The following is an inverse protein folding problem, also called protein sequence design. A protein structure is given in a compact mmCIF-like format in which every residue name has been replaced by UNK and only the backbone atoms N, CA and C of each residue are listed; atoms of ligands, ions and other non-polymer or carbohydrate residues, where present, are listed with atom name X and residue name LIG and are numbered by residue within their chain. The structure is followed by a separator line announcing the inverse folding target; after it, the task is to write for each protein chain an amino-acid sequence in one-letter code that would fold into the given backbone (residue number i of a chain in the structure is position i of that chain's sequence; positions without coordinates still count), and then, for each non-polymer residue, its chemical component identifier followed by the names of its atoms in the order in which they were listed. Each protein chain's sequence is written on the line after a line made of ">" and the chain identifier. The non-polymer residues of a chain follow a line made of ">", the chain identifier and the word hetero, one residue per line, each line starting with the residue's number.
data_IF_607857119489
#
_entry.id   IF_607857119489
#
_cell.length_a   1.000
_cell.length_b   1.000
_cell.length_c   1.000
_cell.angle_alpha   90.00
_cell.angle_beta   90.00
_cell.angle_gamma   90.00
#
_symmetry.space_group_name_H-M   'P 1'
#
loop_
_entity.id
_entity.type
_entity.pdbx_description
1 polymer ?
#
# COMPACT_ATOMS: atom_id res chain seq x y z
N UNK A 1 -14.54 4.20 -28.92
CA UNK A 1 -15.79 3.96 -27.62
C UNK A 1 -14.96 3.69 -26.45
N UNK A 2 -15.11 5.06 -25.78
CA UNK A 2 -14.60 4.93 -24.57
C UNK A 2 -15.33 4.73 -23.61
N UNK A 3 -15.16 4.44 -22.23
CA UNK A 3 -15.72 4.75 -21.06
C UNK A 3 -15.81 5.37 -20.19
N UNK A 4 -16.37 6.15 -20.11
CA UNK A 4 -16.67 7.39 -18.93
C UNK A 4 -17.40 7.21 -17.78
N UNK A 5 -16.54 7.40 -16.79
CA UNK A 5 -17.81 7.74 -15.63
C UNK A 5 -17.96 8.53 -14.91
N UNK A 6 -18.86 8.76 -14.86
CA UNK A 6 -19.65 10.36 -14.06
C UNK A 6 -19.69 9.92 -12.19
N UNK A 7 -19.23 11.07 -12.39
CA UNK A 7 -19.30 10.82 -9.88
C UNK A 7 -19.86 11.91 -9.68
N UNK A 8 -21.01 12.55 -8.86
CA UNK A 8 -21.37 13.56 -7.79
C UNK A 8 -20.50 14.13 -6.65
N UNK A 9 -20.17 15.05 -6.99
CA UNK A 9 -19.57 15.80 -5.56
C UNK A 9 -19.61 15.75 -4.86
N UNK A 10 -19.68 15.73 -3.22
CA UNK A 10 -20.15 15.63 -2.30
C UNK A 10 -19.76 17.21 -1.01
N UNK A 11 -20.67 16.78 -0.26
CA UNK A 11 -20.34 17.53 0.79
C UNK A 11 -19.58 18.28 1.68
N UNK A 12 -18.80 17.04 1.86
CA UNK A 12 -17.15 17.59 2.49
C UNK A 12 -16.59 17.66 1.30
N UNK A 13 -15.81 18.55 1.66
CA UNK A 13 -14.72 19.15 1.03
C UNK A 13 -13.55 20.20 1.58
N UNK A 14 -12.67 20.22 1.05
CA UNK A 14 -11.43 20.82 1.38
C UNK A 14 -11.58 22.35 1.78
N UNK A 15 -10.74 23.12 2.76
CA UNK A 15 -11.36 24.16 2.85
C UNK A 15 -10.11 25.45 2.00
N UNK A 16 -9.62 24.70 1.23
CA UNK A 16 -8.51 25.44 0.30
C UNK A 16 -8.75 25.27 -1.35
N UNK A 17 -8.46 26.16 -2.63
CA UNK A 17 -8.49 25.80 -3.83
C UNK A 17 -7.99 24.55 -4.33
N UNK A 18 -7.81 23.70 -4.63
CA UNK A 18 -7.18 21.98 -5.13
C UNK A 18 -7.91 22.22 -6.15
N UNK A 19 -7.47 20.66 -6.55
CA UNK A 19 -7.55 20.05 -7.81
C UNK A 19 -9.04 19.28 -7.45
N UNK A 20 -10.14 19.11 -8.74
CA UNK A 20 -11.46 19.05 -8.22
C UNK A 20 -11.58 17.16 -7.30
N UNK A 21 -10.59 16.37 -7.92
CA UNK A 21 -10.33 14.96 -7.27
C UNK A 21 -10.15 15.22 -5.71
N UNK A 22 -9.02 16.44 -5.40
CA UNK A 22 -8.61 16.43 -3.96
C UNK A 22 -9.98 17.17 -3.13
N UNK A 23 -10.40 17.75 -3.93
CA UNK A 23 -11.48 18.93 -3.27
C UNK A 23 -12.81 17.79 -2.25
N UNK A 24 -13.15 16.46 -3.02
CA UNK A 24 -13.84 16.16 -2.63
C UNK A 24 -13.20 14.60 -1.99
N UNK A 25 -11.92 14.24 -1.92
CA UNK A 25 -11.63 13.31 -1.75
C UNK A 25 -11.83 12.15 -0.12
N UNK A 26 -12.16 13.83 0.91
CA UNK A 26 -12.49 13.43 2.26
C UNK A 26 -13.67 12.59 2.12
N UNK A 27 -14.75 12.66 1.63
CA UNK A 27 -15.68 11.79 1.24
C UNK A 27 -15.49 10.16 1.09
N UNK A 28 -15.66 9.08 1.63
CA UNK A 28 -16.34 7.94 1.69
C UNK A 28 -16.47 7.90 0.45
N UNK A 29 -18.04 8.38 0.04
CA UNK A 29 -18.48 8.05 -1.04
C UNK A 29 -17.93 8.44 -2.38
N UNK A 30 -17.66 9.87 -2.26
CA UNK A 30 -16.30 10.48 -3.63
C UNK A 30 -15.25 8.99 -4.02
N UNK A 31 -14.78 9.11 -2.70
CA UNK A 31 -13.19 8.14 -2.56
C UNK A 31 -13.36 7.19 -3.65
N UNK A 32 -14.64 6.07 -3.07
CA UNK A 32 -14.66 4.67 -3.47
C UNK A 32 -15.04 4.91 -4.59
N UNK A 33 -16.60 6.08 -5.01
CA UNK A 33 -16.84 5.77 -6.41
C UNK A 33 -15.95 6.47 -7.95
N UNK A 34 -14.49 7.33 -7.48
CA UNK A 34 -13.69 7.70 -7.83
C UNK A 34 -12.85 6.41 -8.00
N UNK A 35 -12.65 5.67 -7.18
CA UNK A 35 -11.32 4.48 -7.04
C UNK A 35 -12.34 3.81 -8.35
N UNK A 36 -13.53 3.19 -8.14
CA UNK A 36 -14.54 2.49 -9.36
C UNK A 36 -13.94 3.31 -10.80
N UNK A 37 -14.66 4.45 -10.73
CA UNK A 37 -14.31 5.16 -12.02
C UNK A 37 -12.91 5.26 -12.19
N UNK A 38 -11.65 5.24 -11.73
CA UNK A 38 -10.59 5.37 -12.40
C UNK A 38 -9.94 3.52 -12.66
N UNK A 39 -10.53 3.23 -11.86
CA UNK A 39 -10.54 1.10 -12.46
C UNK A 39 -10.81 1.02 -13.74
N UNK A 40 -12.84 1.16 -13.81
CA UNK A 40 -13.60 0.93 -15.44
C UNK A 40 -13.80 1.91 -16.19
N UNK A 41 -13.45 3.15 -16.24
CA UNK A 41 -13.13 4.10 -17.08
C UNK A 41 -12.08 4.94 -17.16
N UNK A 42 -12.09 4.72 -18.82
CA UNK A 42 -10.99 5.99 -19.30
C UNK A 42 -10.72 7.29 -19.05
N UNK A 43 -11.99 7.76 -18.66
CA UNK A 43 -11.99 9.14 -18.38
C UNK A 43 -12.93 9.45 -17.00
N UNK A 44 -12.56 10.16 -16.29
CA UNK A 44 -13.69 9.91 -14.85
C UNK A 44 -13.97 11.99 -15.28
N UNK A 45 -15.31 12.06 -14.78
CA UNK A 45 -15.73 13.43 -15.05
C UNK A 45 -16.36 13.92 -13.29
N UNK A 46 -16.76 14.70 -12.82
CA UNK A 46 -17.25 14.96 -11.92
C UNK A 46 -18.44 15.92 -11.83
N UNK A 47 -19.59 15.60 -11.37
CA UNK A 47 -20.46 16.47 -11.41
C UNK A 47 -20.93 17.05 -10.49
N UNK A 48 -20.66 18.67 -10.35
CA UNK A 48 -20.73 19.56 -9.64
C UNK A 48 -22.11 19.99 -9.62
N UNK A 49 -22.39 20.93 -8.52
CA UNK A 49 -23.70 21.45 -8.08
C UNK A 49 -23.58 22.99 -8.95
N UNK A 50 -22.13 23.13 -8.56
CA UNK A 50 -21.45 24.87 -9.28
C UNK A 50 -21.32 24.89 -10.14
N UNK A 51 -20.14 24.02 -10.63
CA UNK A 51 -18.75 24.21 -11.45
C UNK A 51 -18.88 23.55 -12.69
N UNK A 52 -20.99 22.41 -12.82
CA UNK A 52 -21.40 21.66 -13.94
C UNK A 52 -20.23 20.30 -13.76
N UNK A 53 -20.00 20.54 -15.09
CA UNK A 53 -18.90 19.10 -15.31
C UNK A 53 -17.06 19.73 -15.02
N UNK A 54 -16.74 18.77 -14.45
CA UNK A 54 -14.93 18.92 -14.12
C UNK A 54 -14.48 18.07 -14.69
N UNK A 55 -13.46 18.06 -15.03
CA UNK A 55 -12.19 17.02 -15.07
C UNK A 55 -11.76 16.99 -13.50
N UNK A 56 -11.01 15.71 -13.47
CA UNK A 56 -10.15 15.38 -12.07
C UNK A 56 -9.15 16.69 -11.96
N UNK A 57 -8.29 17.36 -12.18
CA UNK A 57 -7.08 17.85 -12.04
C UNK A 57 -8.12 19.61 -12.47
N UNK A 58 -9.05 19.94 -12.34
CA UNK A 58 -9.85 21.09 -12.51
C UNK A 58 -9.68 22.18 -11.21
N UNK A 59 -8.99 22.98 -10.99
CA UNK A 59 -8.45 24.10 -10.23
C UNK A 59 -9.59 24.36 -9.29
N UNK A 60 -10.38 24.24 -8.13
CA UNK A 60 -12.01 24.64 -7.90
C UNK A 60 -11.63 25.17 -6.30
N UNK A 61 -12.26 26.29 -6.02
CA UNK A 61 -12.63 27.17 -4.72
C UNK A 61 -13.48 26.14 -4.07
N UNK A 62 -13.62 26.20 -2.82
CA UNK A 62 -14.46 25.21 -1.80
C UNK A 62 -15.67 26.16 -1.93
N UNK A 63 -16.68 25.47 -1.72
CA UNK A 63 -18.19 26.29 -2.04
C UNK A 63 -19.52 25.60 -1.14
N UNK A 64 -20.42 26.11 -0.94
CA UNK A 64 -21.32 26.09 -0.28
C UNK A 64 -22.95 25.86 -1.07
N UNK A 65 -22.77 25.50 -2.19
CA UNK A 65 -24.15 24.95 -3.18
C UNK A 65 -24.53 23.62 -3.47
N UNK A 66 -25.89 23.53 -3.42
CA UNK A 66 -26.57 22.74 -3.21
C UNK A 66 -27.62 21.90 -4.47
N UNK A 67 -27.70 21.54 -5.28
CA UNK A 67 -28.01 21.07 -7.09
C UNK A 67 -29.58 20.65 -5.71
N UNK A 68 -30.02 20.01 -4.74
CA UNK A 68 -31.29 19.82 -4.41
C UNK A 68 -32.25 20.72 -3.98
N UNK A 69 -31.61 22.05 -3.64
CA UNK A 69 -32.82 23.43 -3.24
C UNK A 69 -33.00 23.62 -4.64
N UNK A 70 -32.87 23.30 -5.82
CA UNK A 70 -33.09 24.08 -6.48
C UNK A 70 -34.37 23.91 -7.99
N UNK A 71 -35.18 24.54 -8.03
CA UNK A 71 -36.32 23.90 -9.06
C UNK A 71 -35.78 23.49 -9.63
N UNK A 72 -37.35 22.83 -10.70
CA UNK A 72 -37.32 21.66 -11.49
C UNK A 72 -36.70 22.20 -13.02
N UNK A 73 -36.93 23.26 -13.28
CA UNK A 73 -36.31 24.16 -14.44
C UNK A 73 -34.63 24.21 -14.37
N UNK A 74 -34.21 24.66 -12.82
CA UNK A 74 -33.07 24.58 -12.84
C UNK A 74 -32.15 23.76 -12.97
N UNK A 75 -32.24 22.75 -12.22
CA UNK A 75 -32.08 21.28 -12.66
C UNK A 75 -31.70 20.82 -14.01
N UNK A 76 -33.39 21.19 -14.81
CA UNK A 76 -33.35 20.62 -15.92
C UNK A 76 -31.96 21.74 -17.28
N UNK A 77 -32.02 22.98 -16.33
CA UNK A 77 -30.49 23.74 -17.25
C UNK A 77 -29.53 23.53 -16.83
N UNK A 78 -28.96 22.92 -15.42
CA UNK A 78 -28.08 22.50 -15.18
C UNK A 78 -27.20 21.14 -15.92
N UNK A 79 -28.65 20.31 -16.09
CA UNK A 79 -28.43 19.30 -16.83
C UNK A 79 -28.01 19.25 -18.17
N UNK A 80 -28.56 20.51 -19.12
CA UNK A 80 -28.46 20.73 -20.40
C UNK A 80 -26.95 20.96 -21.06
N UNK A 81 -26.45 22.56 -19.86
CA UNK A 81 -24.93 22.64 -19.60
C UNK A 81 -24.10 21.35 -19.61
N UNK A 82 -24.29 20.60 -19.15
CA UNK A 82 -23.46 19.00 -18.29
C UNK A 82 -23.23 18.31 -19.76
N UNK A 83 -24.70 18.37 -20.48
CA UNK A 83 -24.61 17.70 -21.98
C UNK A 83 -23.71 18.42 -23.23
N UNK A 84 -24.00 19.94 -23.05
CA UNK A 84 -22.92 20.54 -24.04
C UNK A 84 -21.28 20.33 -23.77
N UNK A 85 -21.49 20.64 -22.49
CA UNK A 85 -19.70 20.28 -21.76
C UNK A 85 -18.98 19.07 -22.19
N UNK A 86 -19.60 18.09 -22.28
CA UNK A 86 -19.67 16.39 -22.35
C UNK A 86 -19.95 16.50 -24.01
N UNK A 87 -20.20 16.67 -24.85
CA UNK A 87 -20.02 17.28 -26.24
C UNK A 87 -19.12 17.20 -26.66
N UNK A 88 -18.06 18.30 -25.82
CA UNK A 88 -16.79 19.04 -26.31
C UNK A 88 -15.60 17.74 -26.24
N UNK A 89 -16.22 16.57 -25.01
CA UNK A 89 -15.19 15.66 -24.97
C UNK A 89 -15.08 14.62 -24.82
N UNK A 90 -16.61 13.61 -25.06
CA UNK A 90 -16.67 12.74 -25.40
C UNK A 90 -17.86 12.30 -26.46
N UNK A 91 -18.35 11.47 -27.01
CA UNK A 91 -18.97 10.86 -28.29
C UNK A 91 -20.10 10.11 -27.65
N UNK A 92 -21.38 11.29 -27.83
CA UNK A 92 -22.70 10.60 -26.86
C UNK A 92 -23.21 9.38 -27.76
N UNK A 93 -23.18 9.21 -28.54
CA UNK A 93 -23.50 8.39 -29.53
C UNK A 93 -22.89 6.36 -29.49
N UNK A 94 -22.03 6.93 -28.99
CA UNK A 94 -20.49 5.94 -29.24
C UNK A 94 -20.27 5.61 -28.31
N UNK A 95 -20.02 6.41 -26.60
CA UNK A 95 -19.15 5.70 -25.65
C UNK A 95 -20.15 5.56 -24.77
N UNK A 96 -19.45 4.88 -23.73
CA UNK A 96 -20.22 3.82 -22.19
C UNK A 96 -19.87 4.91 -21.19
N UNK A 97 -21.56 5.06 -20.64
CA UNK A 97 -21.28 6.27 -19.57
C UNK A 97 -21.32 5.23 -17.84
N UNK A 98 -20.48 4.90 -16.91
CA UNK A 98 -20.58 4.50 -15.32
C UNK A 98 -21.24 5.72 -14.76
N UNK A 99 -22.28 5.47 -14.27
CA UNK A 99 -23.21 6.79 -13.85
C UNK A 99 -22.92 6.42 -12.59
N UNK A 100 -22.32 6.98 -11.48
CA UNK A 100 -22.13 6.52 -9.94
C UNK A 100 -22.84 7.64 -9.31
N UNK A 101 -23.35 8.59 -9.87
CA UNK A 101 -24.36 9.44 -9.11
C UNK A 101 -25.65 9.26 -8.79
N UNK A 102 -25.97 9.97 -7.78
CA UNK A 102 -27.67 9.92 -7.82
C UNK A 102 -28.54 10.03 -8.60
N UNK A 103 -29.65 10.02 -8.56
CA UNK A 103 -30.80 10.06 -9.34
C UNK A 103 -30.94 11.55 -9.40
N UNK A 104 -30.91 12.41 -8.66
CA UNK A 104 -31.01 14.22 -8.38
C UNK A 104 -30.06 14.58 -10.00
N UNK A 105 -29.01 14.07 -10.04
CA UNK A 105 -27.75 14.14 -11.21
C UNK A 105 -28.25 13.35 -12.51
N UNK A 106 -28.18 11.76 -12.49
CA UNK A 106 -28.44 11.36 -13.64
C UNK A 106 -29.97 11.26 -14.02
N UNK A 107 -30.77 11.73 -13.27
CA UNK A 107 -32.23 12.14 -13.58
C UNK A 107 -32.38 13.25 -14.75
N UNK A 108 -31.13 13.76 -15.29
CA UNK A 108 -31.22 15.55 -15.92
C UNK A 108 -30.40 15.00 -17.11
N UNK A 109 -29.70 13.55 -17.56
CA UNK A 109 -28.40 13.76 -18.11
C UNK A 109 -28.92 12.46 -18.66
N UNK A 110 -29.43 11.17 -18.58
CA UNK A 110 -30.09 9.86 -18.98
C UNK A 110 -30.76 10.18 -19.93
N UNK A 111 -31.36 10.79 -20.65
CA UNK A 111 -32.00 10.82 -21.60
C UNK A 111 -31.35 11.53 -22.89
N UNK A 112 -30.27 12.01 -22.63
CA UNK A 112 -29.03 12.11 -23.95
C UNK A 112 -27.74 11.54 -23.86
N UNK A 113 -27.89 9.95 -23.29
CA UNK A 113 -26.85 9.11 -23.03
C UNK A 113 -27.10 7.87 -23.61
N UNK A 114 -26.54 7.40 -24.37
CA UNK A 114 -27.24 6.02 -25.22
C UNK A 114 -26.82 5.09 -24.83
N UNK A 115 -25.75 4.75 -24.63
CA UNK A 115 -25.14 3.41 -23.86
C UNK A 115 -24.67 3.91 -22.34
N UNK A 116 -25.71 3.28 -21.00
CA UNK A 116 -25.00 3.67 -19.73
C UNK A 116 -25.34 2.56 -18.99
N UNK A 117 -24.67 2.62 -17.56
CA UNK A 117 -25.03 1.57 -16.31
C UNK A 117 -25.16 2.34 -15.28
N UNK A 118 -25.77 1.78 -14.84
CA UNK A 118 -26.15 2.86 -13.14
C UNK A 118 -25.74 1.44 -12.21
N UNK A 119 -24.72 1.57 -11.79
CA UNK A 119 -24.52 0.30 -10.60
C UNK A 119 -24.68 0.06 -8.94
N UNK A 120 -25.28 1.54 -8.83
CA UNK A 120 -25.70 2.06 -7.78
C UNK A 120 -27.33 2.53 -7.83
N UNK A 121 -28.21 2.10 -8.35
CA UNK A 121 -29.07 2.88 -9.00
C UNK A 121 -29.97 2.16 -7.43
N UNK A 122 -31.16 3.21 -7.36
CA UNK A 122 -32.15 2.69 -6.13
C UNK A 122 -31.44 2.50 -4.80
N UNK A 123 -29.66 2.52 -4.58
CA UNK A 123 -29.33 2.39 -3.13
C UNK A 123 -29.54 3.61 -2.18
N UNK A 124 -28.95 3.10 -1.19
CA UNK A 124 -29.49 4.52 0.24
C UNK A 124 -27.51 4.56 -0.25
N UNK A 125 -27.42 6.23 0.32
CA UNK A 125 -25.81 5.86 1.21
C UNK A 125 -24.96 4.82 1.43
N UNK A 126 -25.85 4.67 2.83
CA UNK A 126 -24.65 3.23 3.31
C UNK A 126 -25.12 1.85 2.07
N UNK A 127 -25.89 1.66 1.51
CA UNK A 127 -26.12 0.16 0.76
C UNK A 127 -25.07 0.96 -0.45
N UNK A 128 -24.83 1.97 -0.75
CA UNK A 128 -23.83 2.60 -1.92
C UNK A 128 -22.45 1.70 -1.83
N UNK A 129 -22.30 2.98 -0.20
CA UNK A 129 -20.85 2.22 0.15
C UNK A 129 -20.78 0.96 -0.10
N UNK A 130 -21.34 -0.01 0.42
CA UNK A 130 -21.16 -1.78 0.83
C UNK A 130 -21.08 -1.94 -0.56
N UNK A 131 -22.24 -1.27 -1.69
CA UNK A 131 -21.87 -2.22 -3.06
C UNK A 131 -20.89 -1.47 -3.52
N UNK A 132 -20.12 -0.44 -3.46
CA UNK A 132 -18.99 -0.24 -3.44
C UNK A 132 -17.90 -0.70 -3.39
N UNK A 133 -17.74 -0.70 -2.07
CA UNK A 133 -16.88 -2.07 -1.47
C UNK A 133 -16.91 -3.72 -2.09
N UNK A 134 -17.86 -4.15 -2.22
CA UNK A 134 -18.35 -5.22 -2.84
C UNK A 134 -17.79 -5.13 -4.75
N UNK A 135 -17.93 -4.38 -5.06
CA UNK A 135 -17.81 -4.05 -6.54
C UNK A 135 -16.18 -3.59 -6.52
N UNK A 136 -15.82 -3.51 -5.78
CA UNK A 136 -13.69 -3.04 -5.93
C UNK A 136 -13.59 -4.31 -5.08
N UNK A 137 -14.67 -5.24 -4.47
CA UNK A 137 -13.74 -6.36 -4.16
C UNK A 137 -14.19 -7.71 -5.17
N UNK A 138 -15.12 -7.22 -5.79
CA UNK A 138 -15.71 -8.41 -7.10
C UNK A 138 -14.70 -8.90 -8.21
N UNK A 139 -13.48 -7.79 -7.99
CA UNK A 139 -12.26 -7.79 -8.88
C UNK A 139 -10.92 -7.51 -8.33
N UNK A 140 -11.11 -7.15 -6.90
CA UNK A 140 -9.94 -7.41 -6.41
C UNK A 140 -10.05 -9.56 -6.44
N UNK A 141 -9.54 -9.92 -7.06
CA UNK A 141 -8.39 -11.14 -7.17
C UNK A 141 -8.17 -10.29 -5.25
N UNK A 142 -8.41 -10.83 -4.56
CA UNK A 142 -7.91 -10.94 -3.21
C UNK A 142 -6.32 -10.68 -3.71
N UNK A 143 -5.56 -9.64 -3.93
CA UNK A 143 -4.10 -9.99 -4.34
C UNK A 143 -3.72 -10.48 -2.98
N UNK A 144 -2.45 -11.08 -3.82
CA UNK A 144 -1.76 -12.08 -2.49
C UNK A 144 -1.65 -10.91 -1.42
N UNK A 145 -0.16 -9.74 -2.43
CA UNK A 145 -0.25 -8.45 -1.60
C UNK A 145 -1.16 -8.38 -0.33
N UNK A 146 -2.41 -7.60 -0.69
CA UNK A 146 -3.28 -7.26 -0.27
C UNK A 146 -3.57 -8.58 0.99
N UNK A 147 -4.07 -9.81 0.92
CA UNK A 147 -4.12 -10.27 1.65
C UNK A 147 -3.18 -10.67 2.71
N UNK A 148 -2.03 -10.67 2.23
CA UNK A 148 -0.89 -10.49 3.65
C UNK A 148 -0.56 -9.50 4.23
N UNK A 149 -0.93 -7.87 3.73
CA UNK A 149 -1.20 -6.99 4.67
C UNK A 149 -2.14 -6.87 5.46
N UNK A 150 -3.50 -7.52 4.87
CA UNK A 150 -4.67 -7.67 6.28
C UNK A 150 -4.18 -8.56 7.20
N UNK A 151 -3.59 -9.53 6.83
CA UNK A 151 -3.27 -11.04 7.81
C UNK A 151 -1.74 -10.46 8.76
N UNK A 152 -0.79 -9.76 8.14
CA UNK A 152 -0.09 -9.25 9.01
C UNK A 152 -0.31 -7.96 10.06
N UNK A 153 -1.12 -7.29 9.65
CA UNK A 153 -1.68 -5.90 10.42
C UNK A 153 -3.07 -6.18 11.54
N UNK A 154 -3.07 -7.55 11.01
CA UNK A 154 -4.07 -8.30 12.32
C UNK A 154 -3.52 -8.70 13.44
N UNK A 155 -2.03 -9.32 12.84
CA UNK A 155 -1.45 -9.98 14.28
C UNK A 155 -1.38 -9.25 15.37
N UNK A 156 -0.61 -9.80 16.71
CA UNK A 156 0.30 -9.38 17.57
C UNK A 156 1.34 -8.72 16.70
N UNK A 157 1.32 -7.28 17.38
CA UNK A 157 2.87 -6.66 17.08
C UNK A 157 3.79 -6.34 18.20
N UNK A 158 5.25 -6.51 17.78
CA UNK A 158 5.82 -6.35 18.86
C UNK A 158 6.94 -4.75 18.49
N UNK A 159 7.57 -4.01 19.16
CA UNK A 159 8.74 -3.48 18.86
C UNK A 159 9.71 -4.00 19.40
N UNK A 160 10.96 -3.74 18.78
CA UNK A 160 12.29 -3.33 18.62
C UNK A 160 12.90 -3.39 20.61
N UNK A 161 11.84 -2.24 21.20
CA UNK A 161 12.15 -2.56 22.74
C UNK A 161 11.74 -3.92 23.54
N UNK A 162 10.64 -4.36 22.78
CA UNK A 162 10.15 -5.85 23.24
C UNK A 162 10.56 -6.87 23.33
N UNK A 163 11.08 -7.35 22.22
CA UNK A 163 12.06 -8.57 21.17
C UNK A 163 11.80 -9.81 22.21
N UNK A 164 12.57 -9.44 23.65
CA UNK A 164 12.57 -10.79 24.19
C UNK A 164 11.02 -11.16 24.97
N UNK A 165 9.99 -10.54 24.70
CA UNK A 165 8.68 -11.03 24.74
C UNK A 165 7.99 -12.18 23.63
N UNK A 166 8.64 -12.02 22.80
CA UNK A 166 8.86 -13.13 21.15
C UNK A 166 8.98 -14.51 22.05
N UNK A 167 8.07 -15.56 21.99
CA UNK A 167 8.01 -16.89 22.51
C UNK A 167 8.59 -17.67 21.09
N UNK A 168 8.13 -17.10 19.84
CA UNK A 168 8.38 -18.18 18.34
C UNK A 168 9.72 -18.34 18.10
N UNK A 169 10.50 -19.79 18.05
CA UNK A 169 11.20 -19.86 17.74
C UNK A 169 12.41 -20.19 16.80
N UNK A 170 11.02 -20.67 16.03
CA UNK A 170 10.96 -21.55 14.54
C UNK A 170 10.25 -20.70 13.53
N UNK A 171 9.82 -20.06 12.79
CA UNK A 171 9.44 -19.19 11.88
C UNK A 171 9.47 -17.91 11.16
N UNK A 172 8.61 -17.39 11.07
CA UNK A 172 8.46 -15.77 9.81
C UNK A 172 8.06 -14.49 10.69
N UNK A 173 9.14 -14.18 10.90
CA UNK A 173 8.94 -12.40 10.84
C UNK A 173 8.85 -11.30 10.29
N UNK A 174 7.84 -10.72 10.04
CA UNK A 174 7.58 -9.87 9.14
C UNK A 174 7.78 -7.76 10.12
N UNK A 175 8.39 -7.35 9.11
CA UNK A 175 8.31 -5.68 9.72
C UNK A 175 7.44 -5.04 8.82
N UNK A 176 6.68 -4.43 9.71
CA UNK A 176 5.79 -3.32 9.30
C UNK A 176 6.47 -1.77 9.91
N UNK A 177 6.22 -0.52 8.75
CA UNK A 177 6.05 0.33 9.04
C UNK A 177 5.04 1.43 9.58
N UNK A 178 5.06 1.90 10.36
CA UNK A 178 3.97 2.87 11.42
C UNK A 178 3.24 4.07 10.84
N UNK A 179 4.46 4.73 9.99
CA UNK A 179 4.03 5.65 9.27
C UNK A 179 4.17 5.07 7.86
N UNK A 180 4.01 4.72 6.80
CA UNK A 180 3.56 4.27 6.11
C UNK A 180 2.27 3.10 5.47
N UNK A 181 2.45 3.41 4.44
CA UNK A 181 1.00 2.70 4.24
C UNK A 181 0.47 1.78 3.10
N UNK A 182 0.15 1.01 2.61
CA UNK A 182 -0.38 0.08 1.67
C UNK A 182 -1.86 -0.11 1.57
N UNK A 183 -3.14 0.33 1.03
CA UNK A 183 -4.49 0.41 0.70
C UNK A 183 -5.05 1.03 2.76
N UNK A 184 -3.79 1.76 3.03
CA UNK A 184 -4.45 2.72 4.63
C UNK A 184 -4.12 1.47 5.64
N UNK A 185 -2.87 0.27 5.26
CA UNK A 185 -2.49 -0.59 6.21
C UNK A 185 -0.96 -0.21 6.52
N UNK A 186 -0.60 -0.27 7.82
CA UNK A 186 1.03 -0.10 7.56
C UNK A 186 1.95 -1.28 7.10
N UNK A 187 2.65 -0.98 6.38
CA UNK A 187 3.18 -1.42 4.92
C UNK A 187 4.38 -2.02 5.67
N UNK A 188 4.29 -3.69 4.75
CA UNK A 188 5.49 -4.64 4.84
C UNK A 188 6.59 -3.84 4.80
N UNK A 189 7.66 -3.54 5.18
CA UNK A 189 8.86 -3.48 4.92
C UNK A 189 9.92 -4.02 4.99
N UNK A 190 9.89 -5.48 5.83
CA UNK A 190 10.98 -6.64 5.36
C UNK A 190 10.00 -8.11 5.98
N UNK A 191 10.65 -8.78 5.09
CA UNK A 191 10.10 -10.04 5.89
C UNK A 191 11.37 -10.95 5.79
N UNK A 192 11.38 -12.10 6.59
CA UNK A 192 13.04 -12.86 7.55
C UNK A 192 12.38 -14.32 8.04
N UNK A 193 13.42 -14.99 7.66
CA UNK A 193 13.74 -16.19 8.77
C UNK A 193 15.07 -16.03 9.26
N UNK A 194 15.18 -17.52 9.87
CA UNK A 194 16.63 -17.84 10.16
C UNK A 194 16.94 -19.44 9.85
N UNK A 195 17.88 -19.67 9.39
CA UNK A 195 18.17 -21.16 8.93
C UNK A 195 18.51 -21.90 10.01
N UNK A 196 19.06 -21.91 10.95
CA UNK A 196 19.11 -23.01 11.70
C UNK A 196 18.25 -22.70 12.54
N UNK A 197 17.46 -23.81 12.83
CA UNK A 197 16.39 -23.90 14.08
C UNK A 197 17.16 -22.98 15.38
N UNK A 198 16.02 -22.83 16.70
CA UNK A 198 15.49 -22.05 17.14
C UNK A 198 16.15 -20.46 17.62
N UNK A 199 16.49 -19.92 16.08
CA UNK A 199 17.63 -19.19 15.93
C UNK A 199 16.63 -17.70 15.97
N UNK A 200 14.94 -17.72 15.65
CA UNK A 200 14.45 -16.33 15.15
C UNK A 200 14.62 -15.42 16.03
N UNK A 201 13.88 -15.77 17.23
CA UNK A 201 14.28 -14.25 18.26
C UNK A 201 15.61 -13.73 18.59
N UNK A 202 16.68 -15.07 18.69
CA UNK A 202 18.15 -13.97 18.93
C UNK A 202 18.64 -13.44 17.88
N UNK A 203 17.96 -13.97 16.38
CA UNK A 203 18.51 -13.07 15.39
C UNK A 203 17.89 -11.93 15.43
N UNK A 204 16.30 -11.51 15.74
CA UNK A 204 15.91 -10.40 16.29
C UNK A 204 16.39 -9.59 17.35
N UNK A 205 17.03 -10.16 18.22
CA UNK A 205 17.72 -9.65 19.38
C UNK A 205 19.31 -8.80 18.84
N UNK A 206 19.81 -9.51 18.15
CA UNK A 206 20.75 -8.99 17.54
C UNK A 206 20.82 -7.67 16.52
N UNK A 207 19.33 -8.30 16.09
CA UNK A 207 19.15 -6.30 15.45
C UNK A 207 18.83 -5.58 16.56
N UNK A 208 17.77 -5.84 17.70
CA UNK A 208 17.79 -4.86 18.49
C UNK A 208 18.78 -4.24 19.87
N UNK A 209 19.71 -4.86 19.77
CA UNK A 209 21.13 -5.01 20.88
C UNK A 209 23.06 -4.76 20.27
N UNK A 210 22.90 -5.57 19.04
CA UNK A 210 23.99 -5.13 17.90
C UNK A 210 24.22 -4.03 17.61
N UNK A 211 24.65 -2.98 18.29
CA UNK A 211 24.99 -1.46 17.48
C UNK A 211 26.31 -1.90 16.65
N UNK A 212 26.41 -2.95 15.70
CA UNK A 212 27.43 -2.70 14.36
C UNK A 212 26.55 -3.43 13.09
N UNK A 213 27.29 -2.32 12.47
CA UNK A 213 26.74 -2.26 10.90
C UNK A 213 27.07 -3.25 10.26
N UNK A 214 28.59 -4.06 10.75
CA UNK A 214 29.08 -4.73 10.19
C UNK A 214 28.34 -6.54 10.24
N UNK A 215 27.57 -6.58 11.27
CA UNK A 215 26.70 -7.98 11.48
C UNK A 215 25.64 -7.75 11.30
N UNK A 216 24.56 -6.76 10.85
CA UNK A 216 23.53 -6.87 10.40
C UNK A 216 23.49 -5.53 9.09
N UNK A 217 23.29 -6.63 8.10
CA UNK A 217 22.76 -6.02 6.45
C UNK A 217 21.54 -5.10 6.60
N UNK A 218 20.61 -5.22 7.45
CA UNK A 218 19.58 -4.77 7.72
C UNK A 218 19.31 -3.34 8.42
N UNK A 219 20.69 -3.27 9.20
CA UNK A 219 21.01 -1.84 9.81
C UNK A 219 21.91 -1.19 8.94
N UNK A 220 23.00 -1.79 8.29
CA UNK A 220 24.09 -0.99 7.18
C UNK A 220 22.51 -0.13 6.08
N UNK A 221 21.68 -1.39 5.77
CA UNK A 221 20.77 -0.16 4.70
C UNK A 221 19.91 0.90 5.08
N UNK A 222 19.30 1.21 6.48
CA UNK A 222 18.89 2.10 7.14
C UNK A 222 19.80 3.18 6.90
N UNK A 223 21.53 3.17 7.78
CA UNK A 223 22.11 3.53 7.23
C UNK A 223 22.69 4.22 6.34
N UNK A 224 22.26 3.21 5.14
CA UNK A 224 22.72 3.83 3.80
C UNK A 224 21.80 5.45 3.37
N UNK A 225 20.04 4.58 3.90
CA UNK A 225 19.36 5.57 3.35
C UNK A 225 19.29 6.38 4.18
N UNK A 226 19.58 6.90 5.39
CA UNK A 226 19.59 8.40 5.79
C UNK A 226 21.07 8.74 5.39
N UNK A 227 22.19 7.99 5.49
CA UNK A 227 23.13 8.99 4.83
C UNK A 227 23.06 9.61 3.48
N UNK A 228 22.09 8.96 2.28
CA UNK A 228 21.77 9.28 1.26
C UNK A 228 20.83 10.18 1.51
N UNK A 229 19.79 10.41 2.44
CA UNK A 229 18.36 11.64 2.41
C UNK A 229 19.07 12.40 3.13
N UNK A 230 20.62 12.85 3.26
CA UNK A 230 21.35 13.87 3.67
C UNK A 230 22.38 14.34 2.97
N UNK A 231 22.31 13.06 2.12
CA UNK A 231 23.46 13.59 0.70
C UNK A 231 25.04 13.32 1.44
N UNK A 232 24.99 12.68 2.41
CA UNK A 232 26.18 12.65 3.26
C UNK A 232 27.18 11.84 2.79
N UNK A 233 28.65 12.52 2.69
CA UNK A 233 29.59 11.76 1.94
C UNK A 233 30.23 10.24 2.75
N UNK A 234 29.86 10.43 4.00
CA UNK A 234 30.47 9.14 4.48
C UNK A 234 29.48 8.16 4.36
N UNK A 235 28.90 7.99 3.85
CA UNK A 235 28.27 6.60 2.53
C UNK A 235 29.31 6.02 2.33
N UNK A 236 30.38 7.02 1.62
CA UNK A 236 31.33 5.99 0.94
C UNK A 236 32.06 5.25 1.94
N UNK A 237 32.43 5.28 3.00
CA UNK A 237 33.04 4.47 4.17
C UNK A 237 32.19 3.52 5.17
N UNK A 238 30.80 4.06 5.02
CA UNK A 238 29.53 3.48 5.49
C UNK A 238 29.58 2.14 4.79
N UNK A 239 29.83 2.97 3.21
CA UNK A 239 29.49 0.86 2.16
C UNK A 239 30.72 -0.24 2.61
N UNK A 240 31.70 0.54 2.91
CA UNK A 240 33.11 -0.82 3.11
C UNK A 240 32.92 -1.90 4.09
N UNK A 241 32.89 -2.86 3.62
CA UNK A 241 32.80 -4.29 4.31
C UNK A 241 33.98 -4.19 5.32
N UNK A 242 34.12 -3.76 6.69
CA UNK A 242 35.35 -4.28 7.13
C UNK A 242 35.26 -5.51 8.13
N UNK A 243 34.61 -6.32 7.83
CA UNK A 243 35.12 -7.84 8.26
C UNK A 243 36.43 -8.22 6.84
N UNK A 244 36.59 -7.63 6.08
CA UNK A 244 37.15 -8.25 5.25
C UNK A 244 38.91 -7.85 5.35
N UNK A 245 39.89 -8.39 5.41
CA UNK A 245 41.48 -8.04 5.86
C UNK A 245 41.96 -6.88 5.60
N UNK A 246 41.10 -7.17 3.75
CA UNK A 246 42.51 -6.25 3.38
C UNK A 246 41.53 -4.93 3.37
N UNK A 247 40.03 -4.63 3.33
CA UNK A 247 39.67 -3.24 3.55
C UNK A 247 39.86 -2.82 4.88
N UNK A 248 40.05 -3.59 5.83
CA UNK A 248 40.32 -3.68 7.18
C UNK A 248 42.18 -2.71 7.00
N UNK A 249 43.09 -3.16 6.74
CA UNK A 249 44.48 -2.75 6.55
C UNK A 249 44.10 -1.40 5.71
N UNK A 250 43.29 -1.02 4.42
CA UNK A 250 43.48 0.01 3.06
C UNK A 250 42.61 1.48 4.16
N UNK A 251 41.68 0.82 4.48
CA UNK A 251 40.62 2.24 5.05
C UNK A 251 40.29 2.01 6.44
N UNK A 252 41.00 1.47 7.75
CA UNK A 252 40.85 1.79 8.79
C UNK A 252 41.16 3.46 9.63
N UNK A 253 41.33 3.95 8.32
CA UNK A 253 42.40 4.86 8.98
C UNK A 253 41.00 6.26 8.89
N UNK A 254 40.48 5.54 7.70
CA UNK A 254 39.57 6.95 6.92
C UNK A 254 37.66 6.60 8.55
N UNK A 255 37.72 5.39 9.23
CA UNK A 255 36.48 5.53 9.91
C UNK A 255 36.65 6.37 10.78
N UNK A 256 35.31 7.39 11.10
CA UNK A 256 34.98 8.04 12.16
C UNK A 256 34.16 7.22 12.75
N UNK A 257 34.97 6.52 14.11
CA UNK A 257 34.00 6.23 15.12
C UNK A 257 33.02 7.15 16.07
N UNK A 258 32.80 8.24 16.27
CA UNK A 258 31.77 9.24 16.73
C UNK A 258 30.87 9.02 15.71
N UNK A 259 31.22 9.67 14.54
CA UNK A 259 29.96 9.05 13.45
C UNK A 259 29.49 8.21 13.49
N UNK A 260 29.93 7.02 12.96
CA UNK A 260 29.23 5.43 13.06
C UNK A 260 28.52 5.44 14.40
N UNK A 261 28.94 5.39 15.62
CA UNK A 261 28.03 5.63 16.60
C UNK A 261 26.42 6.79 16.71
N UNK A 262 27.07 7.75 16.03
CA UNK A 262 25.56 8.37 15.83
C UNK A 262 24.55 8.08 14.95
N UNK A 263 25.19 7.68 13.70
CA UNK A 263 24.30 6.87 12.44
C UNK A 263 24.06 5.38 13.57
N UNK A 264 24.29 5.01 14.40
CA UNK A 264 23.72 3.73 14.61
C UNK A 264 22.70 4.21 15.65
N UNK A 265 22.90 4.98 16.78
CA UNK A 265 22.20 5.66 17.97
C UNK A 265 20.90 5.99 17.11
N UNK A 266 20.78 6.23 15.83
CA UNK A 266 19.63 7.09 14.86
C UNK A 266 19.02 6.00 14.24
N UNK A 267 19.62 4.90 14.08
CA UNK A 267 19.08 3.54 13.08
C UNK A 267 18.11 2.77 14.54
N UNK A 268 18.79 2.75 15.76
CA UNK A 268 18.34 2.25 16.94
C UNK A 268 16.50 3.08 17.07
N UNK A 269 16.81 4.42 17.62
CA UNK A 269 15.62 5.64 17.58
C UNK A 269 14.91 5.07 16.12
N UNK A 270 15.32 5.36 14.94
CA UNK A 270 14.48 4.58 13.99
C UNK A 270 13.48 3.73 13.98
N UNK A 271 14.37 2.65 14.32
CA UNK A 271 13.60 0.92 14.68
C UNK A 271 12.39 1.24 15.53
N UNK A 272 13.05 1.56 16.59
CA UNK A 272 12.46 1.76 17.68
C UNK A 272 10.86 2.14 17.33
N UNK A 273 10.72 3.74 16.71
CA UNK A 273 9.68 4.94 16.94
C UNK A 273 9.08 4.15 15.69
N UNK A 274 9.45 3.61 14.53
CA UNK A 274 9.30 3.44 13.28
C UNK A 274 8.45 2.21 13.06
N UNK A 275 9.47 1.21 13.67
CA UNK A 275 8.70 -0.18 12.96
C UNK A 275 7.92 -1.19 13.90
N UNK A 276 7.52 -2.09 13.63
CA UNK A 276 6.63 -2.95 14.33
C UNK A 276 7.46 -4.73 13.66
N UNK A 277 6.68 -5.26 14.49
CA UNK A 277 7.45 -6.71 14.38
C UNK A 277 6.14 -7.71 14.36
N UNK A 278 5.51 -8.25 13.71
CA UNK A 278 5.08 -9.85 13.84
C UNK A 278 5.58 -10.99 13.65
N UNK A 279 4.66 -12.49 14.18
CA UNK A 279 5.89 -13.57 14.02
C UNK A 279 4.56 -14.46 14.13
N UNK A 280 4.98 -15.34 13.05
CA UNK A 280 3.96 -16.59 13.37
C UNK A 280 5.12 -17.72 13.16
N UNK A 281 4.63 -19.20 13.96
CA UNK A 281 5.26 -19.92 13.97
C UNK A 281 5.37 -21.35 12.60
N UNK A 282 6.10 -21.56 12.03
CA UNK A 282 6.65 -22.59 10.98
C UNK A 282 7.80 -23.55 11.67
N UNK A 283 7.52 -24.67 11.94
CA UNK A 283 8.57 -25.94 12.09
C UNK A 283 9.79 -26.33 11.43
N UNK A 284 8.95 -27.27 10.17
CA UNK A 284 9.72 -27.19 9.11
C UNK A 284 10.57 -26.26 8.37
N UNK A 285 11.55 -26.61 8.20
CA UNK A 285 12.29 -25.65 7.34
C UNK A 285 12.52 -25.22 6.12
N UNK A 286 12.12 -26.24 5.36
CA UNK A 286 11.48 -26.17 3.97
C UNK A 286 10.76 -25.52 3.84
N UNK A 287 9.66 -26.34 4.10
CA UNK A 287 8.63 -24.73 3.95
C UNK A 287 8.57 -23.51 4.77
N UNK A 288 9.32 -22.99 5.62
CA UNK A 288 9.66 -22.17 6.16
C UNK A 288 10.40 -20.71 5.28
N UNK A 289 11.67 -21.95 4.60
CA UNK A 289 11.83 -20.81 3.32
C UNK A 289 10.73 -20.78 1.90
N UNK A 290 10.34 -21.79 1.54
CA UNK A 290 9.29 -21.40 0.70
C UNK A 290 8.28 -20.19 0.73
N UNK A 291 7.57 -20.21 2.11
CA UNK A 291 6.89 -19.19 2.40
C UNK A 291 7.57 -17.63 2.55
N UNK A 292 8.96 -18.16 3.45
CA UNK A 292 9.92 -16.71 3.06
C UNK A 292 9.91 -15.98 1.74
N UNK A 293 10.36 -16.72 1.35
CA UNK A 293 10.52 -16.72 -0.42
C UNK A 293 9.34 -16.15 -1.25
N UNK A 294 7.99 -17.17 -0.89
CA UNK A 294 6.55 -16.78 -1.28
C UNK A 294 6.08 -15.50 -0.93
N UNK A 295 6.50 -14.75 0.11
CA UNK A 295 5.83 -13.83 0.64
C UNK A 295 6.74 -12.76 -0.10
N UNK A 296 8.22 -12.43 0.14
CA UNK A 296 9.03 -11.79 -0.67
C UNK A 296 8.50 -11.28 -2.54
N UNK A 297 8.15 -12.82 -3.12
CA UNK A 297 7.97 -12.71 -4.65
C UNK A 297 6.37 -12.04 -4.75
N UNK A 298 5.76 -12.30 -3.73
CA UNK A 298 4.45 -11.95 -3.86
C UNK A 298 4.81 -10.44 -4.05
N UNK A 299 5.17 -9.74 -3.02
CA UNK A 299 5.02 -7.93 -2.48
C UNK A 299 6.28 -7.38 -3.65
N UNK A 300 7.25 -8.29 -4.04
CA UNK A 300 7.96 -7.25 -4.98
C UNK A 300 7.02 -7.57 -6.48
N UNK A 301 6.43 -8.30 -7.34
CA UNK A 301 5.97 -8.24 -8.19
C UNK A 301 4.79 -7.57 -8.37
N UNK A 302 3.94 -7.62 -7.13
CA UNK A 302 2.92 -6.63 -7.51
C UNK A 302 2.93 -4.74 -7.61
N UNK A 303 2.22 -4.31 -8.52
CA UNK A 303 2.90 -3.51 -8.85
C UNK A 303 2.11 -2.35 -8.21
N UNK A 304 0.91 -2.41 -7.75
CA UNK A 304 0.29 -1.57 -6.66
C UNK A 304 1.70 -1.02 -5.91
N UNK A 305 1.88 -2.06 -4.90
CA UNK A 305 3.21 -2.00 -3.82
C UNK A 305 3.99 -1.01 -4.33
N UNK A 306 4.61 -0.66 -5.14
CA UNK A 306 5.30 0.60 -5.71
C UNK A 306 5.29 1.80 -5.49
N UNK A 307 4.14 2.31 -5.16
CA UNK A 307 3.74 4.14 -5.09
C UNK A 307 4.10 4.83 -3.54
N UNK A 308 4.76 4.22 -2.56
CA UNK A 308 4.88 5.11 -1.55
C UNK A 308 6.01 6.09 -1.58
N UNK A 309 5.25 7.34 -2.45
CA UNK A 309 6.10 8.48 -2.62
C UNK A 309 7.36 9.23 -1.31
N UNK A 310 6.37 8.38 -0.06
CA UNK A 310 7.37 8.93 1.30
C UNK A 310 7.86 7.46 2.23
N UNK A 311 8.12 6.61 1.58
CA UNK A 311 9.11 5.59 1.75
C UNK A 311 10.56 6.06 1.86
N UNK A 312 11.41 5.91 3.60
CA UNK A 312 12.48 6.55 3.50
C UNK A 312 13.84 5.18 2.65
N UNK A 313 13.52 4.20 2.20
CA UNK A 313 13.97 3.16 1.81
C UNK A 313 14.16 3.45 0.12
N UNK A 314 13.33 5.02 -0.44
CA UNK A 314 13.66 5.28 -1.71
C UNK A 314 15.35 6.16 -1.39
N UNK A 315 15.66 6.33 -0.69
CA UNK A 315 16.72 6.90 -0.79
C UNK A 315 17.65 6.10 -0.53
N UNK A 316 18.14 4.95 -1.36
CA UNK A 316 19.18 3.79 -1.00
C UNK A 316 19.99 3.75 -2.44
N UNK A 317 21.13 4.09 -2.58
CA UNK A 317 22.22 4.32 -3.35
C UNK A 317 22.28 3.02 -3.69
N UNK A 318 22.32 2.03 -4.32
CA UNK A 318 23.12 0.99 -4.79
C UNK A 318 22.70 0.92 -6.29
N UNK A 319 23.49 0.79 -7.30
CA UNK A 319 23.25 1.16 -8.53
C UNK A 319 23.17 -0.32 -9.52
N UNK A 320 22.94 -1.62 -8.52
CA UNK A 320 22.75 -2.92 -8.84
C UNK A 320 21.96 -3.88 -8.21
N UNK A 321 20.65 -2.98 -7.32
CA UNK A 321 19.88 -3.80 -7.08
C UNK A 321 18.55 -3.87 -7.41
N UNK A 322 18.09 -4.11 -8.26
CA UNK A 322 16.54 -3.91 -8.70
C UNK A 322 15.65 -4.67 -7.99
N UNK A 323 15.43 -4.27 -6.60
CA UNK A 323 14.15 -4.30 -5.83
C UNK A 323 13.68 -3.23 -5.05
N UNK A 324 12.77 -2.69 -5.66
CA UNK A 324 11.93 -1.19 -5.27
C UNK A 324 11.15 -2.11 -3.93
N UNK A 325 11.29 -1.55 -2.60
CA UNK A 325 9.95 -1.65 -1.75
C UNK A 325 10.31 -2.42 -0.52
N UNK A 326 11.40 -3.13 -0.49
CA UNK A 326 11.73 -4.23 0.84
C UNK A 326 13.50 -3.77 1.40
N UNK A 327 13.63 -3.94 2.76
CA UNK A 327 14.74 -4.27 2.93
C UNK A 327 15.06 -5.60 3.27
N UNK A 328 15.66 -5.94 2.02
CA UNK A 328 16.16 -7.30 1.46
C UNK A 328 17.56 -6.74 1.00
N UNK A 329 18.58 -7.78 0.92
CA UNK A 329 19.96 -7.80 0.37
C UNK A 329 20.02 -8.61 -0.76
N UNK A 330 19.51 -9.05 -0.58
CA UNK A 330 19.25 -10.10 -2.15
C UNK A 330 18.17 -9.52 -3.27
N UNK A 331 18.19 -9.84 -4.42
CA UNK A 331 17.24 -9.47 -5.53
C UNK A 331 16.77 -11.12 -5.54
N UNK A 332 15.23 -10.92 -5.28
CA UNK A 332 14.62 -12.63 -4.96
C UNK A 332 14.08 -12.56 -6.41
N UNK A 333 14.42 -13.30 -7.28
CA UNK A 333 13.77 -14.22 -8.48
C UNK A 333 13.13 -15.29 -7.90
N UNK A 334 12.20 -15.15 -7.00
CA UNK A 334 11.26 -16.71 -7.06
C UNK A 334 10.30 -16.32 -7.14
N UNK A 335 9.49 -17.61 -6.83
CA UNK A 335 7.66 -17.53 -7.10
C UNK A 335 6.75 -17.25 -5.99
N UNK A 336 5.84 -16.20 -6.73
CA UNK A 336 4.94 -15.78 -5.32
C UNK A 336 3.98 -17.06 -4.94
N UNK A 337 3.78 -16.56 -4.22
CA UNK A 337 2.68 -17.71 -3.35
C UNK A 337 1.21 -17.83 -4.34
N UNK A 338 0.84 -19.06 -3.85
CA UNK A 338 -0.10 -19.77 -4.66
C UNK A 338 -1.52 -18.72 -3.50
N UNK A 339 -2.75 -19.36 -4.18
CA UNK A 339 -4.11 -19.38 -2.97
C UNK A 339 -4.21 -19.86 -1.86
N UNK A 340 -3.49 -21.44 -2.01
CA UNK A 340 -3.43 -22.37 -0.69
C UNK A 340 -2.68 -21.97 0.09
N UNK A 341 -1.39 -21.55 -0.24
CA UNK A 341 -0.52 -20.86 0.65
C UNK A 341 -0.47 -19.63 1.15
N UNK A 342 -1.18 -18.79 0.62
CA UNK A 342 -1.76 -17.89 1.32
C UNK A 342 -3.15 -18.04 2.66
N UNK A 343 -4.08 -18.79 1.73
CA UNK A 343 -5.14 -19.21 3.07
C UNK A 343 -3.98 -19.90 4.32
N UNK A 344 -3.49 -20.82 4.03
CA UNK A 344 -2.62 -21.78 4.90
C UNK A 344 -1.47 -20.42 6.04
N UNK A 345 -1.02 -19.16 5.33
CA UNK A 345 -0.82 -18.30 6.25
C UNK A 345 -1.14 -17.63 7.15
N UNK A 346 -2.26 -17.10 6.22
CA UNK A 346 -3.79 -17.08 7.10
C UNK A 346 -4.22 -18.11 8.36
N UNK A 347 -3.70 -18.98 8.44
CA UNK A 347 -4.00 -19.87 9.23
C UNK A 347 -3.75 -20.12 10.31
N UNK A 348 -2.11 -20.02 9.84
CA UNK A 348 -1.11 -20.05 10.90
C UNK A 348 -1.07 -19.07 11.73
N UNK A 349 -1.40 -17.55 11.47
CA UNK A 349 -1.68 -15.98 12.05
C UNK A 349 -2.46 -16.27 12.91
N UNK A 350 -3.84 -17.12 12.24
CA UNK A 350 -5.18 -16.88 12.97
C UNK A 350 -5.60 -17.87 14.55
N UNK A 351 -5.21 -17.35 15.89
CA UNK A 351 -5.20 -18.18 16.80
C UNK A 351 -6.61 -18.39 16.63
N UNK A 352 -7.95 -18.01 16.26
CA UNK A 352 -9.31 -18.76 16.84
C UNK A 352 -10.09 -20.08 15.89
N UNK A 353 -8.93 -19.75 14.95
CA UNK A 353 -9.04 -20.86 13.52
C UNK A 353 -8.30 -21.70 14.65
N UNK A 354 -8.66 -23.24 14.88
CA UNK A 354 -8.30 -24.80 15.11
C UNK A 354 -8.51 -25.03 13.76
N UNK A 355 -7.45 -25.53 13.01
CA UNK A 355 -7.44 -25.78 11.88
C UNK A 355 -7.50 -27.56 11.65
N UNK A 356 -8.35 -28.52 11.04
CA UNK A 356 -7.63 -29.70 10.55
C UNK A 356 -6.63 -29.69 9.86
N UNK A 357 -5.79 -30.51 10.02
CA UNK A 357 -4.53 -31.25 9.73
C UNK A 357 -4.79 -31.44 7.78
N UNK A 358 -5.82 -31.89 7.63
CA UNK A 358 -5.80 -32.80 6.37
C UNK A 358 -6.18 -31.64 4.83
N UNK A 359 -6.55 -30.60 4.77
CA UNK A 359 -6.36 -29.64 4.00
C UNK A 359 -4.99 -29.38 3.54
N UNK A 360 -4.13 -29.64 4.23
CA UNK A 360 -3.16 -28.86 3.52
C UNK A 360 -1.62 -30.11 3.44
N UNK A 361 -1.99 -31.30 3.73
CA UNK A 361 -0.79 -32.44 3.29
C UNK A 361 -0.06 -32.16 2.18
N UNK A 362 -0.25 -31.69 1.07
CA UNK A 362 0.41 -31.59 0.03
C UNK A 362 1.53 -30.07 0.58
N UNK A 363 0.83 -28.94 0.70
CA UNK A 363 1.93 -27.65 1.37
C UNK A 363 2.90 -28.45 2.75
N UNK A 364 2.49 -29.37 3.58
CA UNK A 364 3.53 -29.42 4.19
C UNK A 364 4.67 -30.80 3.68
N UNK A 365 4.12 -31.51 2.63
CA UNK A 365 5.10 -32.95 2.06
C UNK A 365 6.38 -32.04 1.74
N UNK A 366 6.53 -30.65 1.66
CA UNK A 366 7.54 -29.89 1.17
C UNK A 366 8.86 -29.49 2.05
#
# INVERSE_FOLDING_TARGET
>A
MKRIALISCTKDKQNYPCRAKEMYMRSNLFSKAYAYGKKYADSVYILSDKYGLLEEDDIIAPYNETLKGKSKEEKKLWGKNIINDLKDRVNLEEDKFIILAGKTYYGQLIKYLKYYQLPLEKLTIGKRLKKLDELLKEEMEEDHCYLLHKIFNSMKKYSFSNVDKIKVKNGIYVILDKYQYYCGMNRIVKVGTHINQGRLKNRLLDYASNKNKSSSIFRKNIGRAMLNAYNDPYISIWNIDFNIDKNKKQYSNLRDKKKEREIENYIDDYMKKYLQIVCFEVINKPLRLRLEEGIISTLNKEKSFKDSINWYGKYRAIPKMNSNELWIAKELIGEPLSYEEVDFIGSLCDKSKVLKEDKYEDILEI
#
